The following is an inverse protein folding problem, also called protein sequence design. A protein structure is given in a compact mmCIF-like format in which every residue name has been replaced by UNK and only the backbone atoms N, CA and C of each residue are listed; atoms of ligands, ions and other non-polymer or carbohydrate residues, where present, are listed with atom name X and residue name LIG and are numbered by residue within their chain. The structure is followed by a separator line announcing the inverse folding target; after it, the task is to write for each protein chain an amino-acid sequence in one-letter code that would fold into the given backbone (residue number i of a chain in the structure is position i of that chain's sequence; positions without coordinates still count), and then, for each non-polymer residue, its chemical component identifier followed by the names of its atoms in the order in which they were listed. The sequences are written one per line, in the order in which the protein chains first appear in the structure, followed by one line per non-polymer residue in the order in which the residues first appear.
data_IF_790789250715
#
_entry.id   IF_790789250715
#
_cell.length_a   1.000
_cell.length_b   1.000
_cell.length_c   1.000
_cell.angle_alpha   90.00
_cell.angle_beta   90.00
_cell.angle_gamma   90.00
#
_symmetry.space_group_name_H-M   'P 1'
#
loop_
_entity.id
_entity.type
_entity.pdbx_description
1 polymer ?
#
# COMPACT_ATOMS: atom_id res chain seq x y z
N UNK A 1 -1.06 -19.52 7.57
CA UNK A 1 -1.13 -18.95 5.88
C UNK A 1 -2.50 -18.11 5.59
N UNK A 2 -2.59 -17.08 5.88
CA UNK A 2 -3.50 -16.17 6.18
C UNK A 2 -3.32 -15.01 5.69
N UNK A 3 -2.70 -14.14 6.62
CA UNK A 3 -2.44 -12.82 6.93
C UNK A 3 -1.90 -11.75 5.77
N UNK A 4 -0.84 -12.79 4.91
CA UNK A 4 -0.48 -12.43 3.95
C UNK A 4 -1.52 -12.45 2.79
N UNK A 5 -2.15 -13.50 2.50
CA UNK A 5 -3.46 -13.40 1.63
C UNK A 5 -4.18 -12.22 2.10
N UNK A 6 -4.47 -11.86 3.30
CA UNK A 6 -5.84 -11.00 3.63
C UNK A 6 -5.11 -9.72 3.03
N UNK A 7 -3.76 -9.84 3.12
CA UNK A 7 -3.00 -8.50 3.15
C UNK A 7 -3.18 -7.94 1.65
N UNK A 8 -2.63 -9.25 0.59
CA UNK A 8 -2.47 -9.10 -0.98
C UNK A 8 -4.07 -8.70 -1.39
N UNK A 9 -4.85 -9.30 -0.36
CA UNK A 9 -6.59 -9.46 -0.81
C UNK A 9 -6.64 -7.32 -0.62
N UNK A 10 -6.72 -6.97 0.47
CA UNK A 10 -6.79 -5.65 1.17
C UNK A 10 -6.20 -4.91 0.02
N UNK A 11 -4.79 -5.21 -0.03
CA UNK A 11 -4.00 -4.08 -0.97
C UNK A 11 -4.45 -4.29 -2.32
N UNK A 12 -4.97 -5.28 -3.20
CA UNK A 12 -5.52 -5.17 -4.17
C UNK A 12 -6.81 -4.49 -4.66
N UNK A 13 -7.77 -4.65 -3.16
CA UNK A 13 -8.96 -3.64 -3.61
C UNK A 13 -8.66 -1.93 -3.38
N UNK A 14 -7.84 -1.78 -2.33
CA UNK A 14 -7.26 -0.60 -1.86
C UNK A 14 -6.22 0.42 -3.78
N UNK A 15 -5.42 -0.71 -4.61
CA UNK A 15 -5.33 -0.46 -5.44
C UNK A 15 -6.21 -0.21 -6.50
N UNK A 16 -7.06 -1.35 -7.09
CA UNK A 16 -7.90 -1.19 -7.56
C UNK A 16 -8.72 -0.05 -7.79
N UNK A 17 -9.30 0.40 -6.12
CA UNK A 17 -10.41 1.78 -6.25
C UNK A 17 -9.25 3.19 -6.80
N UNK A 18 -8.31 3.32 -6.09
CA UNK A 18 -7.10 4.42 -6.03
C UNK A 18 -6.94 4.44 -7.65
N UNK A 19 -6.81 3.66 -8.59
CA UNK A 19 -6.11 3.67 -10.02
C UNK A 19 -7.04 5.16 -10.89
N UNK A 20 -8.88 4.63 -11.19
CA UNK A 20 -9.42 5.22 -11.70
C UNK A 20 -9.94 7.26 -10.80
N UNK A 21 -9.63 7.29 -9.92
CA UNK A 21 -9.53 8.42 -8.41
C UNK A 21 -8.53 8.63 -7.99
N UNK A 22 -7.68 9.01 -8.84
CA UNK A 22 -6.16 9.54 -8.61
C UNK A 22 -6.69 10.61 -7.47
N UNK A 23 -6.72 10.98 -6.43
CA UNK A 23 -7.01 12.21 -6.24
C UNK A 23 -6.70 11.80 -4.15
N UNK A 24 -7.24 13.18 -3.44
CA UNK A 24 -6.18 12.79 -1.95
C UNK A 24 -7.19 11.81 -1.36
N UNK A 25 -8.56 11.61 -1.43
CA UNK A 25 -9.65 10.80 -1.44
C UNK A 25 -8.84 8.98 -1.38
N UNK A 26 -8.46 8.88 -2.43
CA UNK A 26 -7.49 7.89 -3.16
C UNK A 26 -6.33 7.76 -1.85
N UNK A 27 -5.92 8.93 -1.54
CA UNK A 27 -4.70 8.27 -0.57
C UNK A 27 -4.94 8.14 0.42
N UNK A 28 -5.99 8.18 0.95
CA UNK A 28 -6.56 7.91 2.63
C UNK A 28 -6.65 6.53 2.31
N UNK A 29 -6.83 5.20 1.29
CA UNK A 29 -6.86 4.19 1.12
C UNK A 29 -5.60 3.23 1.45
N UNK A 30 -4.41 4.16 1.08
CA UNK A 30 -2.86 4.14 1.31
C UNK A 30 -2.40 4.02 2.80
N UNK A 31 -3.13 5.10 3.29
CA UNK A 31 -2.60 5.29 4.67
C UNK A 31 -3.85 4.77 5.51
N UNK A 32 -5.03 4.07 5.64
CA UNK A 32 -5.04 3.30 6.07
C UNK A 32 -5.33 1.64 5.85
N UNK A 33 -4.42 1.24 4.70
CA UNK A 33 -4.20 0.31 4.63
C UNK A 33 -2.49 0.35 5.30
N UNK A 34 -1.39 1.49 5.19
CA UNK A 34 -0.24 1.09 6.11
C UNK A 34 -0.21 1.29 7.99
N UNK A 35 -1.51 1.83 7.98
CA UNK A 35 -1.88 1.55 9.71
C UNK A 35 -2.45 0.89 10.09
N UNK A 36 -3.51 -0.20 9.08
CA UNK A 36 -3.31 -1.95 9.29
C UNK A 36 -2.11 -2.64 9.39
N UNK A 37 -1.05 -2.53 8.48
CA UNK A 37 -0.02 -3.59 8.27
C UNK A 37 0.53 -3.03 9.84
N UNK A 38 0.62 -1.79 10.28
CA UNK A 38 1.23 -1.77 11.54
C UNK A 38 0.35 -2.51 13.09
N UNK A 39 -0.43 -2.16 12.76
CA UNK A 39 -1.45 -2.98 13.97
C UNK A 39 -1.13 -4.66 13.93
N UNK A 40 -0.71 -5.20 12.29
CA UNK A 40 -0.48 -6.58 12.08
C UNK A 40 0.80 -7.09 12.60
N UNK A 41 2.16 -5.89 12.35
CA UNK A 41 3.31 -6.35 12.47
C UNK A 41 4.04 -6.64 11.06
N UNK A 42 3.32 -6.51 10.21
CA UNK A 42 3.72 -6.46 8.88
C UNK A 42 4.80 -5.49 8.59
N UNK A 43 5.71 -6.30 8.40
CA UNK A 43 7.28 -6.04 7.33
C UNK A 43 6.95 -4.58 6.31
N UNK A 44 8.04 -4.21 5.87
CA UNK A 44 7.54 -3.03 4.83
C UNK A 44 8.37 -4.29 3.39
N UNK A 45 8.81 -4.80 3.92
CA UNK A 45 9.23 -5.88 2.89
C UNK A 45 8.02 -6.85 2.36
N UNK A 46 7.83 -7.56 3.32
CA UNK A 46 6.02 -8.13 3.03
C UNK A 46 5.12 -7.13 1.79
N UNK A 47 5.23 -5.73 2.28
CA UNK A 47 4.29 -4.96 1.72
C UNK A 47 4.89 -4.98 0.25
N UNK A 48 6.06 -4.54 -0.10
CA UNK A 48 6.86 -4.20 -1.32
C UNK A 48 6.62 -5.78 -1.76
N UNK A 49 6.47 -7.18 -1.79
CA UNK A 49 6.16 -8.66 -2.66
C UNK A 49 5.00 -8.51 -2.69
N UNK A 50 3.80 -7.91 -1.88
CA UNK A 50 2.38 -7.83 -2.02
C UNK A 50 2.55 -6.84 -3.49
N UNK A 51 2.70 -5.87 -2.99
CA UNK A 51 2.93 -4.82 -4.10
C UNK A 51 2.99 -5.48 -5.81
N UNK A 52 4.22 -5.90 -5.40
CA UNK A 52 5.01 -6.77 -7.12
C UNK A 52 3.52 -7.67 -7.68
N UNK A 53 3.25 -8.06 -6.60
CA UNK A 53 1.99 -9.65 -7.27
C UNK A 53 0.77 -8.79 -7.41
N UNK A 54 0.36 -7.94 -6.83
CA UNK A 54 -1.10 -7.16 -7.32
C UNK A 54 -0.63 -6.56 -8.62
N UNK A 55 0.59 -5.34 -8.22
CA UNK A 55 0.95 -4.60 -9.89
C UNK A 55 0.60 -6.18 -10.72
N UNK A 56 1.65 -6.96 -10.70
CA UNK A 56 2.35 -7.66 -11.76
C UNK A 56 0.77 -8.52 -12.73
N UNK A 57 -0.20 -8.48 -11.34
CA UNK A 57 -1.63 -8.89 -12.21
C UNK A 57 -2.52 -7.94 -13.01
N UNK A 58 -2.83 -6.70 -11.92
CA UNK A 58 -3.00 -5.52 -12.63
C UNK A 58 -2.32 -5.32 -14.29
N UNK A 59 -1.34 -5.32 -14.18
CA UNK A 59 -0.87 -4.91 -15.50
C UNK A 59 -1.35 -6.08 -16.51
N UNK A 60 -1.58 -7.68 -16.26
CA UNK A 60 -1.98 -8.24 -16.96
C UNK A 60 -3.17 -8.12 -17.60
N UNK A 61 -4.03 -7.68 -17.09
CA UNK A 61 -5.46 -7.17 -17.71
C UNK A 61 -5.79 -5.56 -17.79
N UNK A 62 -4.26 -5.05 -18.16
CA UNK A 62 -4.26 -3.92 -18.48
C UNK A 62 -3.93 -3.53 -19.98
N UNK A 63 -4.53 -2.34 -20.43
CA UNK A 63 -4.07 -1.98 -22.01
C UNK A 63 -3.12 -1.39 -22.47
N UNK A 64 -1.90 -2.10 -22.86
CA UNK A 64 -0.86 -1.52 -23.25
C UNK A 64 -0.46 -0.09 -23.53
N UNK A 65 -1.64 1.10 -23.97
CA UNK A 65 -1.35 2.04 -23.73
C UNK A 65 -1.52 3.20 -22.63
N UNK A 66 -1.94 2.45 -21.39
CA UNK A 66 -2.06 2.30 -19.83
C UNK A 66 -1.28 2.35 -19.36
N UNK A 67 -0.06 1.31 -19.54
CA UNK A 67 0.66 0.38 -18.80
C UNK A 67 1.95 1.43 -17.87
N UNK A 68 2.53 2.45 -18.52
CA UNK A 68 2.93 3.61 -18.12
C UNK A 68 2.42 4.30 -17.10
N UNK A 69 1.10 4.24 -17.40
CA UNK A 69 -0.29 5.67 -16.36
C UNK A 69 0.07 4.34 -14.99
N UNK A 70 -0.29 3.43 -15.39
CA UNK A 70 -0.54 2.34 -14.01
C UNK A 70 0.67 2.35 -13.27
N UNK A 71 1.90 1.96 -13.43
CA UNK A 71 3.15 1.60 -13.40
C UNK A 71 3.16 3.05 -12.26
N UNK A 72 2.89 4.42 -12.88
CA UNK A 72 3.72 5.37 -12.40
C UNK A 72 2.53 5.95 -10.84
N UNK A 73 1.09 5.27 -10.97
CA UNK A 73 0.09 5.11 -10.32
C UNK A 73 0.36 3.85 -8.93
N UNK A 74 1.06 2.93 -9.64
CA UNK A 74 1.75 1.80 -8.57
C UNK A 74 2.49 2.53 -7.01
N UNK A 75 3.74 3.07 -8.29
CA UNK A 75 5.18 3.86 -7.36
C UNK A 75 4.38 4.99 -6.36
N UNK A 76 3.59 5.81 -6.56
CA UNK A 76 2.65 6.88 -5.84
C UNK A 76 1.94 6.16 -5.01
N UNK A 77 0.97 5.00 -4.77
CA UNK A 77 0.64 4.35 -4.13
C UNK A 77 1.53 3.73 -2.65
N UNK A 78 2.27 2.89 -3.28
CA UNK A 78 3.09 2.61 -2.64
C UNK A 78 4.14 3.54 -1.90
N UNK A 79 4.16 4.54 -2.34
CA UNK A 79 5.06 5.80 -1.25
C UNK A 79 4.01 6.10 -0.48
N UNK A 80 2.72 6.26 -0.40
CA UNK A 80 1.91 6.69 0.73
C UNK A 80 1.63 5.33 1.60
N UNK A 81 1.61 4.12 1.40
CA UNK A 81 1.17 2.74 2.39
C UNK A 81 2.55 3.43 3.34
N UNK A 82 3.99 3.51 2.62
CA UNK A 82 5.18 3.20 3.29
C UNK A 82 5.89 4.56 4.13
N UNK A 83 4.79 5.60 3.82
CA UNK A 83 4.72 7.28 4.24
C UNK A 83 4.31 6.71 5.66
N UNK A 84 3.00 6.20 5.91
CA UNK A 84 2.09 5.65 6.94
C UNK A 84 3.23 5.41 7.96
N UNK A 85 3.40 3.81 8.04
CA UNK A 85 4.43 3.17 8.10
C UNK A 85 5.64 3.59 9.25
N UNK A 86 6.18 4.64 8.17
CA UNK A 86 7.56 5.66 9.11
C UNK A 86 6.58 6.55 10.15
N UNK A 87 5.69 7.17 9.66
CA UNK A 87 4.96 7.53 10.57
C UNK A 87 4.40 7.61 11.72
N UNK A 88 3.65 5.79 11.45
CA UNK A 88 3.06 5.40 12.86
C UNK A 88 4.78 4.69 13.39
N UNK A 89 5.31 4.26 13.27
CA UNK A 89 6.82 3.63 13.91
C UNK A 89 7.47 4.66 14.87
N UNK A 90 7.25 6.15 13.99
CA UNK A 90 7.82 7.27 14.73
C UNK A 90 7.35 7.57 15.89
N UNK A 91 6.20 7.49 16.24
CA UNK A 91 4.80 8.01 16.86
C UNK A 91 4.96 6.99 17.78
N UNK A 92 4.98 6.26 17.24
CA UNK A 92 5.33 4.84 18.85
C UNK A 92 6.40 4.47 19.69
N UNK A 93 7.84 5.19 18.87
CA UNK A 93 8.72 5.15 19.14
C UNK A 93 8.73 6.61 20.13
N UNK A 94 8.56 7.76 19.88
CA UNK A 94 8.39 9.14 20.54
C UNK A 94 7.84 8.90 22.03
N UNK A 95 6.58 7.82 21.93
CA UNK A 95 5.60 7.26 22.94
C UNK A 95 6.68 6.26 23.95
N UNK A 96 7.31 5.93 23.41
CA UNK A 96 7.98 4.75 24.31
C UNK A 96 9.39 5.38 25.34
N UNK A 97 10.00 6.67 24.12
CA UNK A 97 11.09 7.37 24.61
C UNK A 97 10.55 8.73 25.60
N UNK A 98 9.77 8.32 27.20
CA UNK A 98 9.65 9.37 27.71
C UNK A 98 10.28 10.12 28.54
N UNK A 99 10.15 11.45 28.87
CA UNK A 99 10.53 12.50 29.74
C UNK A 99 11.95 12.57 31.03
#
# INVERSE_FOLDING_TARGET
MGELEDLTRDYRVAFQRYLPQRSEAALTLGYELGRSAVDRGTSPLELVDVHHVVLSEVLADVREDRTQEVVAAAAEFLREVLATLDMVQRGIRAEDEGP
#
